data_IF_203247690393
#
_entry.id   IF_203247690393
#
_cell.length_a   1.000
_cell.length_b   1.000
_cell.length_c   1.000
_cell.angle_alpha   90.00
_cell.angle_beta   90.00
_cell.angle_gamma   90.00
#
_symmetry.space_group_name_H-M   'P 1'
#
loop_
_entity.id
_entity.type
_entity.pdbx_description
1 polymer ?
#
# COMPACT_ATOMS: atom_id res chain seq x y z
N UNK A 1 42.30 -20.78 5.16
CA UNK A 1 42.50 -21.58 3.84
C UNK A 1 41.62 -23.14 4.55
N UNK A 2 40.79 -22.86 3.89
CA UNK A 2 39.26 -22.37 3.03
C UNK A 2 38.56 -22.96 3.69
N UNK A 3 37.58 -22.33 3.86
CA UNK A 3 35.69 -22.65 4.16
C UNK A 3 35.62 -21.24 3.30
N UNK A 4 35.33 -21.50 2.31
CA UNK A 4 34.44 -20.56 1.35
C UNK A 4 34.00 -21.63 0.00
N UNK A 5 32.69 -21.05 -0.41
CA UNK A 5 32.16 -21.55 -1.49
C UNK A 5 31.46 -23.17 -1.86
N UNK A 6 30.48 -23.66 -1.82
CA UNK A 6 29.35 -24.29 -2.68
C UNK A 6 28.45 -24.65 -1.81
N UNK A 7 27.52 -23.62 -2.60
CA UNK A 7 26.08 -23.62 -2.44
C UNK A 7 25.22 -22.75 -2.79
N UNK A 8 26.40 -22.32 -4.68
CA UNK A 8 25.43 -21.06 -5.00
C UNK A 8 25.02 -21.22 -6.76
N UNK A 9 23.71 -21.89 -7.04
CA UNK A 9 23.11 -22.19 -7.91
C UNK A 9 22.63 -23.90 -8.03
N UNK A 10 20.93 -23.87 -7.36
CA UNK A 10 20.16 -24.71 -8.43
C UNK A 10 18.89 -23.52 -7.68
N UNK A 11 18.43 -22.74 -8.10
CA UNK A 11 17.17 -22.16 -8.05
C UNK A 11 16.68 -21.28 -8.36
N UNK A 12 16.75 -20.45 -10.10
CA UNK A 12 16.52 -19.32 -10.05
C UNK A 12 15.11 -19.98 -10.36
N UNK A 13 14.26 -19.86 -9.60
CA UNK A 13 12.80 -20.50 -10.04
C UNK A 13 12.30 -18.20 -9.81
N UNK A 14 12.21 -18.18 -11.52
CA UNK A 14 12.06 -16.47 -11.88
C UNK A 14 10.54 -16.28 -10.81
N UNK A 15 10.04 -16.19 -9.85
CA UNK A 15 8.72 -15.51 -9.75
C UNK A 15 8.63 -14.45 -9.94
N UNK A 16 8.28 -14.50 -11.60
CA UNK A 16 7.85 -12.93 -12.76
C UNK A 16 6.07 -13.17 -12.36
N UNK A 17 5.57 -12.85 -11.05
CA UNK A 17 4.74 -12.96 -10.97
C UNK A 17 4.16 -11.16 -11.87
N UNK A 18 3.51 -11.53 -12.92
CA UNK A 18 2.46 -10.47 -13.55
C UNK A 18 2.79 -8.85 -14.17
N UNK A 19 2.90 -8.84 -14.81
CA UNK A 19 3.35 -7.50 -15.78
C UNK A 19 1.96 -7.06 -14.76
N UNK A 20 1.28 -6.07 -14.34
CA UNK A 20 -0.03 -5.26 -14.09
C UNK A 20 -0.92 -5.64 -14.47
N UNK A 21 -1.98 -6.04 -13.91
CA UNK A 21 -3.51 -6.00 -14.14
C UNK A 21 -3.94 -4.30 -14.77
N UNK A 22 -3.68 -4.51 -16.04
CA UNK A 22 -4.11 -2.94 -17.33
C UNK A 22 -5.64 -3.52 -16.56
N UNK A 23 -6.06 -2.74 -15.40
CA UNK A 23 -7.01 -2.07 -15.27
C UNK A 23 -7.65 -1.38 -16.08
N UNK A 24 -8.69 -1.73 -16.95
CA UNK A 24 -9.04 -0.86 -18.41
C UNK A 24 -8.20 0.63 -18.61
N UNK A 25 -8.93 1.36 -19.64
CA UNK A 25 -8.17 2.63 -19.71
C UNK A 25 -8.33 3.89 -18.79
N UNK A 26 -9.17 3.42 -17.37
CA UNK A 26 -9.52 4.67 -16.70
C UNK A 26 -8.80 4.38 -15.59
N UNK A 27 -7.50 3.00 -14.99
CA UNK A 27 -6.91 2.77 -14.11
C UNK A 27 -5.27 2.46 -14.50
N UNK A 28 -4.15 3.00 -13.82
CA UNK A 28 -3.51 1.95 -13.68
C UNK A 28 -2.63 2.00 -12.44
N UNK A 29 -1.20 0.96 -12.51
CA UNK A 29 -1.24 0.58 -11.45
C UNK A 29 0.60 1.18 -11.62
N UNK A 30 0.79 1.85 -10.74
CA UNK A 30 2.27 2.86 -10.90
C UNK A 30 3.57 1.94 -9.94
N UNK A 31 2.97 1.16 -9.29
CA UNK A 31 3.88 0.25 -8.82
C UNK A 31 3.25 -0.98 -7.69
N UNK A 32 4.31 -2.14 -7.65
CA UNK A 32 4.01 -3.28 -6.78
C UNK A 32 4.86 -3.80 -5.93
N UNK A 33 6.26 -3.39 -5.81
CA UNK A 33 7.16 -4.44 -5.61
C UNK A 33 8.13 -3.24 -4.15
N UNK A 34 7.65 -3.73 -2.51
CA UNK A 34 8.00 -3.03 -1.80
C UNK A 34 9.36 -2.60 -1.77
N UNK A 35 10.73 -3.14 -2.28
CA UNK A 35 11.97 -3.21 -2.23
C UNK A 35 12.42 -1.77 -2.47
N UNK A 36 13.71 -1.39 -1.87
CA UNK A 36 14.30 -0.14 -1.92
C UNK A 36 14.82 0.08 -3.82
N UNK A 37 14.65 0.41 -4.25
CA UNK A 37 14.61 0.60 -5.79
C UNK A 37 15.48 2.31 -6.02
N UNK A 38 15.40 2.35 -4.98
CA UNK A 38 16.58 4.70 -4.97
C UNK A 38 15.42 5.55 -4.50
N UNK A 39 16.31 6.48 -4.66
CA UNK A 39 15.20 7.87 -4.82
C UNK A 39 15.27 7.88 -6.16
N UNK A 40 13.68 8.86 -6.74
CA UNK A 40 13.04 8.64 -7.78
C UNK A 40 12.04 8.33 -8.27
N UNK A 41 11.05 9.46 -9.17
CA UNK A 41 9.79 9.10 -9.26
C UNK A 41 9.09 7.76 -10.00
N UNK A 42 8.31 7.54 -9.04
CA UNK A 42 7.87 6.12 -9.73
C UNK A 42 8.40 4.21 -9.00
N UNK A 43 9.31 5.39 -8.17
CA UNK A 43 10.67 4.72 -7.87
C UNK A 43 9.78 4.07 -5.99
N UNK A 44 10.03 3.38 -5.24
CA UNK A 44 9.34 2.87 -4.00
C UNK A 44 10.39 3.16 -2.95
N UNK A 45 10.59 4.60 -2.57
CA UNK A 45 11.24 4.77 -1.27
C UNK A 45 11.39 4.07 -0.09
N UNK A 46 11.56 2.98 0.06
CA UNK A 46 12.07 2.25 1.42
C UNK A 46 12.61 2.40 2.28
N UNK A 47 12.61 3.87 3.19
CA UNK A 47 13.56 4.13 3.89
C UNK A 47 13.69 4.05 5.72
N UNK A 48 15.09 3.60 6.13
CA UNK A 48 14.56 3.54 7.82
C UNK A 48 15.91 4.71 8.25
N UNK A 49 15.04 4.79 9.78
CA UNK A 49 16.08 5.16 10.44
C UNK A 49 16.51 4.66 12.11
N UNK A 50 17.72 4.57 11.64
CA UNK A 50 18.27 4.27 13.42
C UNK A 50 18.11 2.82 13.05
N UNK A 51 17.96 1.40 13.70
CA UNK A 51 18.13 0.18 13.49
C UNK A 51 16.94 -0.69 12.78
N UNK A 52 15.92 0.10 12.53
CA UNK A 52 15.02 -0.61 11.63
C UNK A 52 15.72 -1.04 10.68
N UNK A 53 15.26 -2.79 10.01
CA UNK A 53 15.73 -3.53 8.58
C UNK A 53 14.73 -3.60 8.15
N UNK A 54 14.54 -3.58 6.67
CA UNK A 54 13.59 -3.90 5.17
C UNK A 54 14.71 -4.91 5.12
N UNK A 55 13.79 -6.09 4.95
CA UNK A 55 14.21 -7.44 4.26
C UNK A 55 13.21 -8.08 3.29
N UNK A 56 14.11 -8.01 1.75
CA UNK A 56 13.20 -7.97 0.75
C UNK A 56 14.08 -8.71 -0.36
N UNK A 57 14.58 -9.93 0.07
CA UNK A 57 15.34 -10.99 -0.27
C UNK A 57 13.92 -12.28 -0.51
N UNK A 58 12.74 -12.08 0.11
CA UNK A 58 11.88 -12.98 -0.03
C UNK A 58 10.52 -12.33 -0.99
N UNK A 59 9.38 -13.63 -0.69
CA UNK A 59 8.24 -12.83 -1.76
C UNK A 59 7.63 -11.73 -1.24
N UNK A 60 7.77 -11.50 0.33
CA UNK A 60 7.09 -10.25 0.72
C UNK A 60 8.07 -9.42 1.26
N UNK A 61 8.09 -8.49 1.65
CA UNK A 61 8.92 -7.16 2.61
C UNK A 61 8.75 -7.39 4.09
N UNK A 62 9.50 -7.33 4.66
CA UNK A 62 9.34 -7.67 6.01
C UNK A 62 10.40 -6.42 6.86
N UNK A 63 9.34 -5.76 7.06
CA UNK A 63 9.88 -4.91 8.08
C UNK A 63 10.12 -5.30 9.82
N UNK A 64 11.07 -4.95 9.85
CA UNK A 64 11.99 -5.77 11.13
C UNK A 64 12.25 -4.57 12.11
N UNK A 65 11.55 -5.15 13.50
CA UNK A 65 11.68 -3.61 14.52
C UNK A 65 13.14 -4.28 15.53
N UNK A 66 13.66 -4.94 15.08
CA UNK A 66 14.53 -5.73 16.03
C UNK A 66 15.83 -4.88 16.29
N UNK A 67 15.83 -3.88 17.63
CA UNK A 67 16.48 -2.56 18.15
C UNK A 67 16.56 -2.17 19.06
N UNK A 68 16.87 -2.83 20.48
CA UNK A 68 17.30 -2.22 21.78
C UNK A 68 18.31 -1.07 21.58
N UNK A 69 18.41 -0.51 20.99
CA UNK A 69 19.12 1.23 20.27
C UNK A 69 18.50 2.17 21.41
N UNK A 70 19.37 3.54 21.63
CA UNK A 70 19.18 4.32 21.92
C UNK A 70 18.39 5.44 21.25
N UNK A 71 16.81 5.33 21.32
CA UNK A 71 15.70 5.93 20.51
C UNK A 71 15.71 6.08 19.52
N UNK A 72 14.53 6.42 18.89
CA UNK A 72 14.59 7.14 17.39
C UNK A 72 14.81 6.45 16.48
N UNK A 73 13.77 4.44 16.41
CA UNK A 73 13.78 3.75 15.93
C UNK A 73 12.57 4.29 14.79
N UNK A 74 13.17 3.61 13.34
CA UNK A 74 11.79 3.90 12.66
C UNK A 74 11.92 3.38 10.97
N UNK A 75 10.52 3.83 10.21
CA UNK A 75 10.98 3.47 8.59
C UNK A 75 9.44 3.66 8.26
N UNK A 76 9.76 3.79 6.79
CA UNK A 76 8.21 3.22 6.02
C UNK A 76 8.65 3.26 4.95
N UNK A 77 7.85 3.63 4.26
CA UNK A 77 7.65 3.58 2.41
C UNK A 77 6.70 5.11 1.83
N UNK A 78 7.38 5.53 1.13
CA UNK A 78 7.43 6.80 0.06
C UNK A 78 7.30 6.48 -1.27
N UNK A 79 6.21 6.48 -1.64
CA UNK A 79 6.06 6.26 -3.38
C UNK A 79 5.69 7.58 -4.20
N UNK A 80 6.71 7.89 -4.42
CA UNK A 80 6.68 9.63 -5.02
C UNK A 80 5.94 9.79 -6.54
N UNK A 81 5.21 10.17 -7.32
CA UNK A 81 4.16 10.21 -8.24
C UNK A 81 4.59 11.48 -8.71
N UNK A 82 5.66 12.17 -10.02
CA UNK A 82 5.81 13.27 -10.69
C UNK A 82 4.39 14.07 -11.50
N UNK A 83 3.93 14.78 -10.93
CA UNK A 83 3.03 16.04 -11.70
C UNK A 83 3.52 16.53 -12.81
N UNK A 84 4.71 16.60 -12.87
CA UNK A 84 5.90 17.65 -13.71
C UNK A 84 5.78 19.17 -13.48
N UNK A 85 6.75 19.46 -13.86
CA UNK A 85 7.03 21.28 -13.57
C UNK A 85 5.49 21.78 -13.40
N UNK A 86 5.40 22.75 -12.49
CA UNK A 86 3.82 23.60 -12.71
C UNK A 86 4.44 25.30 -12.92
N UNK A 87 5.77 25.61 -13.50
CA UNK A 87 6.52 26.96 -13.77
C UNK A 87 6.67 27.38 -12.59
N UNK A 88 6.32 27.58 -11.48
CA UNK A 88 5.82 28.25 -10.60
C UNK A 88 7.69 28.03 -9.61
N UNK A 89 8.32 28.64 -9.85
CA UNK A 89 9.73 28.69 -9.31
C UNK A 89 9.96 29.24 -7.75
N UNK A 90 8.63 30.04 -7.19
CA UNK A 90 8.95 31.06 -6.39
C UNK A 90 7.46 31.01 -5.77
N UNK A 91 7.20 30.74 -4.12
CA UNK A 91 6.07 31.15 -3.98
C UNK A 91 6.51 32.15 -2.72
N UNK A 92 5.56 33.13 -2.64
CA UNK A 92 5.69 34.34 -1.56
C UNK A 92 4.95 33.27 -0.32
N UNK A 93 5.57 33.57 1.13
CA UNK A 93 5.35 32.98 1.73
C UNK A 93 5.16 34.21 3.56
N UNK A 94 4.39 33.42 4.59
CA UNK A 94 4.19 34.25 5.26
C UNK A 94 3.46 34.84 5.95
N UNK A 95 2.66 35.73 6.71
CA UNK A 95 1.65 37.12 6.68
C UNK A 95 1.41 38.02 6.63
N UNK A 96 2.57 38.58 5.67
CA UNK A 96 2.89 39.47 5.16
C UNK A 96 2.98 39.71 3.56
N UNK A 97 3.48 37.94 2.74
CA UNK A 97 3.70 37.34 1.63
C UNK A 97 4.94 37.88 1.06
N UNK A 98 5.71 37.87 1.89
CA UNK A 98 7.07 38.37 1.99
C UNK A 98 8.55 38.10 2.44
N UNK A 99 8.56 36.52 2.35
CA UNK A 99 9.07 35.49 2.98
C UNK A 99 9.19 35.22 0.95
N UNK A 100 10.63 34.82 0.48
CA UNK A 100 10.86 34.45 -0.64
C UNK A 100 10.80 32.79 -0.32
N UNK A 101 9.77 31.91 -0.65
CA UNK A 101 10.11 30.33 -0.87
C UNK A 101 10.54 30.10 -2.27
N UNK A 102 11.64 29.89 -2.87
CA UNK A 102 12.41 29.33 -3.64
C UNK A 102 11.86 27.56 -3.73
N UNK A 103 10.86 27.81 -4.99
CA UNK A 103 10.37 26.17 -5.55
C UNK A 103 11.55 25.79 -6.11
N UNK A 104 11.91 24.59 -6.07
CA UNK A 104 13.19 23.85 -7.08
C UNK A 104 12.18 23.07 -7.84
N UNK A 105 12.63 23.65 -9.45
CA UNK A 105 12.37 22.92 -10.67
C UNK A 105 12.10 21.65 -10.86
N UNK A 106 10.69 20.85 -10.71
CA UNK A 106 10.51 19.53 -11.18
C UNK A 106 10.93 19.18 -12.59
N UNK A 107 11.80 18.70 -13.07
CA UNK A 107 12.46 18.64 -14.01
C UNK A 107 12.30 17.07 -14.45
N UNK A 108 11.85 16.44 -13.63
CA UNK A 108 10.78 15.10 -14.48
C UNK A 108 9.26 15.58 -15.10
N UNK A 109 9.21 14.77 -16.08
CA UNK A 109 8.19 15.16 -16.88
C UNK A 109 7.00 14.20 -15.79
N UNK A 110 5.91 15.54 -16.04
CA UNK A 110 4.30 14.30 -15.09
C UNK A 110 4.76 12.83 -15.76
N UNK A 111 3.92 11.91 -15.20
CA UNK A 111 4.02 10.76 -14.94
C UNK A 111 2.81 10.21 -16.09
N UNK A 112 3.17 9.68 -16.99
CA UNK A 112 2.49 9.28 -18.28
C UNK A 112 0.95 8.45 -17.65
N UNK A 113 1.05 8.30 -16.63
CA UNK A 113 -0.41 7.49 -16.37
C UNK A 113 -1.70 7.81 -15.98
N UNK A 114 -1.25 9.85 -16.06
CA UNK A 114 -2.41 10.66 -15.90
C UNK A 114 -2.69 10.77 -17.50
N UNK A 115 -1.82 10.77 -18.84
CA UNK A 115 -2.56 10.61 -19.85
C UNK A 115 -3.18 9.25 -20.36
N UNK A 116 -2.72 8.43 -19.76
CA UNK A 116 -2.99 6.86 -19.45
C UNK A 116 -4.44 6.37 -19.20
N UNK A 117 -5.23 7.17 -18.08
CA UNK A 117 -6.35 7.37 -17.60
C UNK A 117 -7.02 8.37 -18.32
N UNK A 118 -6.46 8.95 -19.14
CA UNK A 118 -7.56 10.01 -19.89
C UNK A 118 -7.56 11.37 -19.29
N UNK A 119 -6.72 12.13 -18.28
CA UNK A 119 -6.59 13.21 -18.30
C UNK A 119 -6.01 14.41 -19.32
N UNK A 120 -6.68 14.98 -20.18
CA UNK A 120 -6.64 15.84 -20.87
C UNK A 120 -5.48 17.05 -20.79
N UNK A 121 -5.28 17.56 -19.46
CA UNK A 121 -3.62 18.20 -19.33
C UNK A 121 -2.62 17.29 -19.02
N UNK A 122 -2.58 15.85 -19.50
CA UNK A 122 -1.56 14.76 -18.91
C UNK A 122 -0.78 15.04 -17.49
N UNK A 123 -1.69 15.81 -16.60
CA UNK A 123 -1.14 16.01 -15.72
C UNK A 123 -2.63 15.08 -14.60
N UNK A 124 -2.39 15.82 -13.19
CA UNK A 124 -3.08 15.82 -12.21
C UNK A 124 -4.47 16.30 -12.20
N UNK A 125 -5.41 15.94 -11.69
CA UNK A 125 -6.93 16.74 -12.14
C UNK A 125 -8.05 16.77 -11.07
N UNK A 126 -8.65 17.39 -10.54
CA UNK A 126 -9.71 17.87 -9.84
C UNK A 126 -10.86 16.45 -10.13
N UNK A 127 -11.27 15.64 -9.03
CA UNK A 127 -11.90 14.47 -9.58
C UNK A 127 -11.18 12.81 -9.77
N UNK A 128 -9.95 13.04 -10.21
CA UNK A 128 -9.21 11.98 -9.99
C UNK A 128 -8.78 11.62 -8.47
N UNK A 129 -9.16 9.94 -8.83
CA UNK A 129 -8.80 9.70 -7.29
C UNK A 129 -7.59 8.79 -7.32
N UNK A 130 -7.08 8.74 -5.80
CA UNK A 130 -5.94 8.44 -5.96
C UNK A 130 -6.08 7.37 -4.78
N UNK A 131 -5.48 5.80 -4.69
CA UNK A 131 -5.23 4.75 -4.24
C UNK A 131 -3.90 4.52 -3.56
N UNK A 132 -3.51 4.42 -2.14
CA UNK A 132 -2.63 3.78 -1.66
C UNK A 132 -3.03 2.65 -0.93
N UNK A 133 -2.51 0.99 -1.39
CA UNK A 133 -3.23 0.25 -0.84
C UNK A 133 -1.39 -1.01 -0.63
N UNK A 134 -1.81 -1.95 0.64
CA UNK A 134 -1.05 -2.97 0.40
C UNK A 134 -1.56 -4.63 1.01
N UNK A 135 -0.68 -5.04 1.25
CA UNK A 135 -1.70 -6.38 2.37
C UNK A 135 -0.74 -6.30 3.44
N UNK A 136 -0.91 -6.87 4.76
CA UNK A 136 -0.51 -6.49 5.21
C UNK A 136 -0.43 -7.73 6.47
N UNK A 137 0.55 -8.52 7.51
CA UNK A 137 -0.02 -9.25 7.68
C UNK A 137 1.40 -9.30 9.45
N UNK A 138 0.63 -10.03 10.12
CA UNK A 138 1.45 -9.87 11.67
C UNK A 138 2.48 -11.20 11.17
N UNK A 139 3.74 -11.17 11.69
CA UNK A 139 4.57 -12.19 11.69
C UNK A 139 3.90 -13.39 12.27
N UNK A 140 4.07 -14.82 11.96
CA UNK A 140 3.50 -15.86 13.22
C UNK A 140 4.70 -16.31 13.98
N UNK A 141 5.95 -16.12 13.42
CA UNK A 141 6.70 -16.42 14.45
C UNK A 141 7.85 -15.17 15.19
N UNK A 142 7.65 -13.92 15.09
CA UNK A 142 7.57 -13.06 15.67
C UNK A 142 7.10 -11.61 15.39
N UNK A 143 5.73 -11.94 16.21
CA UNK A 143 4.50 -10.88 16.22
C UNK A 143 4.67 -9.58 16.52
N UNK A 144 4.15 -8.20 16.14
CA UNK A 144 4.17 -7.08 16.67
C UNK A 144 3.08 -7.12 18.18
N UNK A 145 3.33 -7.12 19.61
CA UNK A 145 2.27 -7.39 20.74
C UNK A 145 2.68 -6.14 21.34
N UNK A 146 2.97 -5.32 21.15
CA UNK A 146 2.56 -3.81 21.43
C UNK A 146 2.51 -2.37 20.61
N UNK A 147 1.98 -1.66 20.12
CA UNK A 147 1.95 -0.38 19.02
C UNK A 147 3.47 0.21 19.39
N UNK A 148 3.96 0.36 18.72
CA UNK A 148 4.96 1.27 18.58
C UNK A 148 4.25 2.74 18.81
N UNK A 149 5.09 3.41 18.94
CA UNK A 149 4.95 4.97 19.44
C UNK A 149 4.09 6.00 18.42
N UNK A 150 5.21 5.47 16.87
CA UNK A 150 4.38 6.02 15.68
C UNK A 150 3.42 4.67 15.19
N UNK A 151 2.42 4.57 15.31
CA UNK A 151 1.11 3.47 14.46
C UNK A 151 1.26 3.98 12.70
N UNK A 152 1.53 3.14 11.58
CA UNK A 152 1.79 3.11 10.55
C UNK A 152 0.30 4.06 10.17
N UNK A 153 0.14 5.00 9.51
CA UNK A 153 -0.27 5.75 8.95
C UNK A 153 -0.40 5.50 7.48
N UNK A 154 -0.90 4.91 6.74
CA UNK A 154 -1.20 4.81 5.26
C UNK A 154 -1.93 6.20 4.87
N UNK A 155 -1.73 7.07 4.32
CA UNK A 155 -1.51 8.68 3.94
C UNK A 155 -1.48 9.02 2.55
N UNK A 156 -1.72 10.35 1.93
CA UNK A 156 -1.53 11.12 1.39
C UNK A 156 -0.70 12.03 1.56
N UNK A 157 0.53 12.45 0.74
CA UNK A 157 1.10 13.85 1.09
C UNK A 157 0.84 14.67 -0.61
N UNK A 158 0.53 15.92 -0.94
CA UNK A 158 0.57 16.66 -1.62
C UNK A 158 1.70 17.65 -1.51
N UNK A 159 2.20 18.09 -2.73
CA UNK A 159 3.37 18.78 -3.11
C UNK A 159 3.63 19.99 -3.81
N UNK A 160 3.62 21.42 -3.58
CA UNK A 160 4.33 21.96 -4.65
C UNK A 160 5.70 21.70 -5.53
N UNK A 161 6.43 21.30 -4.36
CA UNK A 161 7.92 21.06 -4.68
C UNK A 161 8.37 19.42 -5.20
N UNK A 162 9.05 19.36 -6.13
CA UNK A 162 9.35 18.08 -6.71
C UNK A 162 10.27 17.60 -5.17
N UNK A 163 10.45 16.22 -4.82
CA UNK A 163 11.69 15.44 -4.57
C UNK A 163 12.40 16.58 -2.85
N UNK A 164 11.18 16.74 -2.75
CA UNK A 164 11.32 17.74 -1.02
C UNK A 164 11.86 16.84 0.16
N UNK A 165 12.89 16.94 0.28
CA UNK A 165 13.51 16.09 1.67
C UNK A 165 12.95 16.69 3.27
N UNK A 166 12.23 17.63 3.23
CA UNK A 166 11.27 18.09 3.95
C UNK A 166 9.98 17.35 4.80
N UNK A 167 9.79 16.01 4.54
CA UNK A 167 8.62 15.11 5.04
C UNK A 167 8.86 15.79 6.38
N UNK A 168 7.22 15.58 7.09
CA UNK A 168 6.87 16.15 8.48
C UNK A 168 7.37 14.75 9.32
N UNK A 169 8.01 14.82 10.37
CA UNK A 169 8.64 13.29 10.91
C UNK A 169 7.81 14.66 12.48
N UNK A 170 7.30 15.25 12.82
CA UNK A 170 6.92 15.44 14.24
C UNK A 170 6.01 16.10 14.25
N UNK A 171 4.95 15.02 15.24
CA UNK A 171 3.51 14.47 15.58
C UNK A 171 3.82 15.83 16.94
N UNK A 172 2.99 16.95 16.49
CA UNK A 172 2.36 18.39 17.47
C UNK A 172 3.10 19.43 16.94
N UNK A 173 4.11 19.28 15.73
CA UNK A 173 4.19 21.20 15.19
C UNK A 173 2.82 21.17 14.56
N UNK A 174 2.45 22.57 14.23
CA UNK A 174 1.86 23.22 14.02
C UNK A 174 2.51 23.75 12.16
N UNK A 175 2.39 22.94 11.33
CA UNK A 175 2.89 22.34 9.83
C UNK A 175 4.60 22.60 10.13
N UNK A 176 5.45 22.39 9.00
CA UNK A 176 6.50 22.54 8.60
C UNK A 176 6.83 23.66 8.40
N UNK A 177 7.85 24.57 9.47
CA UNK A 177 7.50 26.14 8.43
C UNK A 177 8.74 25.82 7.35
N UNK A 178 8.93 25.13 6.65
CA UNK A 178 10.01 24.94 5.65
C UNK A 178 9.39 23.63 5.03
N UNK A 179 9.22 24.11 3.43
CA UNK A 179 8.53 22.82 2.61
C UNK A 179 7.39 22.79 2.11
N UNK A 180 6.98 22.94 0.91
CA UNK A 180 5.68 23.48 -0.34
C UNK A 180 4.67 22.16 -0.10
N UNK A 181 4.49 21.62 1.51
CA UNK A 181 3.44 20.61 1.09
C UNK A 181 2.38 21.28 1.80
N UNK A 182 1.46 21.22 0.17
CA UNK A 182 -0.10 21.59 -0.10
C UNK A 182 -0.97 20.77 0.97
N UNK A 183 -1.20 19.57 0.94
CA UNK A 183 -1.60 19.00 2.07
C UNK A 183 -1.60 17.67 2.56
N UNK A 184 -1.74 17.00 3.66
CA UNK A 184 -1.07 16.22 4.53
C UNK A 184 -2.45 15.41 5.40
N UNK A 185 -2.79 14.28 4.41
CA UNK A 185 -3.68 13.66 4.92
C UNK A 185 -4.77 13.16 6.09
N UNK A 186 -3.77 12.88 6.34
CA UNK A 186 -4.21 12.75 8.37
C UNK A 186 -3.84 13.76 9.22
N UNK A 187 -3.37 14.72 9.03
CA UNK A 187 -3.20 15.98 9.45
C UNK A 187 -4.15 17.01 9.52
N UNK A 188 -4.63 16.84 8.42
CA UNK A 188 -5.80 18.04 8.07
C UNK A 188 -7.09 17.14 7.55
N UNK A 189 -6.96 16.59 7.45
CA UNK A 189 -8.51 15.08 7.15
C UNK A 189 -9.44 15.36 8.46
N UNK A 190 -9.03 16.11 9.79
CA UNK A 190 -10.42 16.07 10.90
C UNK A 190 -10.68 17.46 10.90
N UNK A 191 -9.74 18.41 10.43
CA UNK A 191 -10.10 20.49 10.50
C UNK A 191 -11.09 20.41 8.85
N UNK A 192 -10.33 19.80 7.87
CA UNK A 192 -11.35 19.43 6.63
C UNK A 192 -12.79 18.74 6.61
N UNK A 193 -13.24 18.70 5.94
CA UNK A 193 -15.39 18.27 5.53
C UNK A 193 -14.50 17.17 4.57
N UNK A 194 -13.54 16.81 4.82
CA UNK A 194 -13.37 15.41 3.79
C UNK A 194 -13.77 14.09 4.11
N UNK A 195 -14.45 13.67 2.98
CA UNK A 195 -15.36 12.45 3.34
C UNK A 195 -14.12 11.58 4.21
N UNK A 196 -15.11 10.27 5.15
CA UNK A 196 -14.40 9.64 5.62
C UNK A 196 -13.42 8.38 5.15
N UNK A 197 -13.98 8.06 3.91
CA UNK A 197 -13.55 7.72 2.85
C UNK A 197 -11.95 7.25 2.23
N UNK A 198 -11.96 9.58 2.36
CA UNK A 198 -10.44 9.63 1.91
C UNK A 198 -9.63 10.05 3.10
N UNK A 199 -9.75 9.69 4.18
CA UNK A 199 -9.17 10.07 5.04
C UNK A 199 -7.61 8.98 5.35
N UNK A 200 -7.01 9.25 6.04
CA UNK A 200 -5.52 8.32 6.34
C UNK A 200 -6.36 6.96 7.14
N UNK A 201 -5.71 5.92 6.78
CA UNK A 201 -6.43 4.44 7.18
C UNK A 201 -4.82 4.36 8.67
N UNK A 202 -5.22 3.89 9.65
CA UNK A 202 -4.40 3.20 10.77
C UNK A 202 -4.84 1.64 10.46
N UNK A 203 -3.44 1.13 10.98
CA UNK A 203 -3.11 0.38 11.40
C UNK A 203 -2.90 -0.33 12.91
N UNK A 204 -4.16 -1.67 13.44
CA UNK A 204 -3.57 -1.56 14.70
C UNK A 204 -2.77 -3.11 14.89
N UNK A 205 -1.70 -3.14 15.11
CA UNK A 205 -0.32 -4.15 15.06
C UNK A 205 -0.91 -5.21 15.81
N UNK A 206 -1.26 -5.30 17.24
CA UNK A 206 -1.70 -5.84 18.51
C UNK A 206 -2.85 -6.86 18.11
N UNK A 207 -3.93 -5.67 17.50
CA UNK A 207 -5.53 -6.44 17.23
C UNK A 207 -5.88 -6.18 18.81
N UNK A 208 -5.53 -4.95 19.24
CA UNK A 208 -6.49 -5.04 20.52
C UNK A 208 -7.73 -3.75 20.21
N UNK A 209 -7.74 -3.21 19.03
CA UNK A 209 -8.90 -2.38 18.24
C UNK A 209 -8.49 -1.21 18.33
N UNK A 210 -7.42 -0.70 18.99
CA UNK A 210 -6.75 0.43 20.34
C UNK A 210 -5.58 1.16 19.14
N UNK A 211 -5.46 2.48 18.38
CA UNK A 211 -4.92 2.93 18.13
C UNK A 211 -4.58 4.69 18.50
N UNK A 212 -3.37 5.38 18.44
CA UNK A 212 -3.19 6.56 18.76
C UNK A 212 -4.21 8.03 18.29
N UNK A 213 -5.11 7.66 17.47
CA UNK A 213 -6.29 8.76 16.92
C UNK A 213 -7.31 7.81 17.27
N UNK A 214 -7.55 7.95 18.67
CA UNK A 214 -8.96 7.23 18.77
C UNK A 214 -10.16 7.99 18.18
N UNK A 215 -10.23 9.04 17.33
CA UNK A 215 -11.24 9.02 16.22
C UNK A 215 -11.20 8.10 14.94
N UNK A 216 -9.91 7.81 14.81
CA UNK A 216 -9.84 6.76 14.00
C UNK A 216 -10.87 5.32 14.13
N UNK A 217 -10.64 4.85 15.28
CA UNK A 217 -11.06 3.69 15.81
C UNK A 217 -12.77 3.69 15.64
N UNK A 218 -13.56 5.23 15.59
CA UNK A 218 -14.76 5.29 15.73
C UNK A 218 -15.45 6.07 14.27
N UNK A 219 -14.37 6.13 13.20
CA UNK A 219 -14.77 6.11 12.06
C UNK A 219 -14.15 4.69 10.83
N UNK A 220 -14.19 3.98 11.53
CA UNK A 220 -13.68 2.73 11.24
C UNK A 220 -12.33 2.70 10.21
N UNK A 221 -11.89 3.62 10.36
CA UNK A 221 -10.48 3.79 9.96
C UNK A 221 -9.33 2.88 10.50
N UNK A 222 -9.28 2.13 11.08
CA UNK A 222 -8.78 1.19 11.76
C UNK A 222 -8.38 0.03 10.79
N UNK A 223 -7.23 -0.59 10.44
CA UNK A 223 -7.67 -2.55 10.19
C UNK A 223 -6.24 -3.27 11.20
N UNK A 224 -6.72 -3.75 12.00
CA UNK A 224 -6.32 -5.08 12.87
C UNK A 224 -5.81 -6.06 11.86
N UNK A 225 -4.75 -6.24 12.19
CA UNK A 225 -3.72 -7.22 11.57
C UNK A 225 -3.86 -8.78 12.60
N UNK A 226 -3.66 -9.55 11.66
CA UNK A 226 -3.25 -11.10 12.23
C UNK A 226 -2.47 -11.74 12.15
N UNK A 227 -1.81 -12.74 12.31
CA UNK A 227 -1.03 -13.57 12.27
C UNK A 227 -1.54 -14.41 11.11
N UNK A 228 -2.42 -14.71 11.48
CA UNK A 228 -3.37 -16.10 10.42
C UNK A 228 -4.05 -15.30 8.92
N UNK A 229 -4.25 -14.24 8.98
CA UNK A 229 -4.66 -13.85 7.54
C UNK A 229 -4.10 -12.35 7.04
N UNK A 230 -3.85 -12.32 5.86
CA UNK A 230 -3.33 -11.33 5.01
C UNK A 230 -4.62 -10.38 4.95
N UNK A 231 -4.26 -8.88 5.31
CA UNK A 231 -5.32 -7.58 5.94
C UNK A 231 -4.99 -6.64 4.78
N UNK A 232 -5.95 -7.12 3.77
CA UNK A 232 -5.79 -5.27 2.98
C UNK A 232 -6.14 -3.82 3.62
N UNK A 233 -5.21 -3.13 3.56
CA UNK A 233 -5.07 -1.92 4.42
C UNK A 233 -4.85 -1.15 2.97
N UNK A 234 -6.35 -0.40 2.76
CA UNK A 234 -6.02 0.95 1.55
C UNK A 234 -6.96 2.25 1.89
N UNK A 235 -6.04 3.39 1.65
CA UNK A 235 -6.44 4.77 1.46
C UNK A 235 -7.15 4.99 0.37
N UNK A 236 -8.08 5.92 0.31
CA UNK A 236 -8.33 6.61 -1.02
C UNK A 236 -8.63 8.31 -0.55
N UNK A 237 -7.85 9.17 -2.11
CA UNK A 237 -8.34 10.22 -2.00
C UNK A 237 -8.03 10.88 -3.11
N UNK A 238 -9.66 11.33 -2.99
CA UNK A 238 -10.38 12.23 -4.59
C UNK A 238 -9.80 13.33 -4.36
N UNK A 239 -8.81 14.17 -5.36
CA UNK A 239 -8.25 15.12 -5.61
C UNK A 239 -9.70 16.07 -5.89
N UNK A 240 -9.54 17.08 -5.32
CA UNK A 240 -10.46 18.38 -4.87
C UNK A 240 -9.96 19.62 -4.26
N UNK A 241 -9.77 20.61 -5.16
CA UNK A 241 -9.48 22.31 -4.91
C UNK A 241 -9.90 22.61 -3.57
N UNK A 242 -11.45 22.33 -3.44
CA UNK A 242 -12.29 22.92 -2.04
C UNK A 242 -11.57 22.32 -1.03
N UNK A 243 -11.14 20.99 -0.68
CA UNK A 243 -10.72 20.50 0.32
C UNK A 243 -9.08 20.93 0.66
N UNK A 244 -8.70 21.79 -0.23
CA UNK A 244 -7.16 22.51 0.20
C UNK A 244 -7.61 23.61 0.82
N UNK A 245 -6.56 23.46 2.49
CA UNK A 245 -6.43 24.86 3.35
C UNK A 245 -5.45 25.17 2.89
N UNK A 246 -5.12 26.41 2.02
CA UNK A 246 -3.88 26.91 1.94
C UNK A 246 -2.85 26.85 2.95
N UNK A 247 -1.66 27.09 2.59
CA UNK A 247 -0.56 27.00 3.68
C UNK A 247 -0.29 28.57 4.10
N UNK A 248 -1.01 28.73 5.70
CA UNK A 248 -1.27 29.77 5.73
C UNK A 248 -2.13 31.46 4.60
N UNK A 249 -1.70 32.22 3.75
CA UNK A 249 -2.70 32.59 3.29
C UNK A 249 -2.49 32.44 1.64
N UNK A 250 -1.87 31.47 1.43
CA UNK A 250 -1.89 31.09 0.18
C UNK A 250 -2.76 30.06 -0.40
N UNK A 251 -3.25 30.27 -1.42
CA UNK A 251 -4.55 29.84 -1.66
C UNK A 251 -4.22 28.28 -3.14
N UNK A 252 -3.70 27.53 -2.78
CA UNK A 252 -3.33 26.41 -3.65
C UNK A 252 -4.48 25.39 -4.35
N UNK A 253 -4.24 25.17 -5.71
CA UNK A 253 -4.99 24.19 -6.44
C UNK A 253 -4.27 23.10 -6.94
N UNK A 254 -4.86 22.18 -7.39
CA UNK A 254 -4.30 21.09 -8.56
C UNK A 254 -3.23 21.67 -9.39
N UNK A 255 -3.62 22.87 -10.46
CA UNK A 255 -2.72 23.22 -11.17
C UNK A 255 -0.86 23.45 -10.31
N UNK A 256 -1.05 23.82 -9.09
CA UNK A 256 0.55 23.97 -8.50
C UNK A 256 1.09 23.00 -8.15
N UNK A 257 0.41 21.22 -8.09
CA UNK A 257 1.23 20.49 -7.70
C UNK A 257 1.79 20.04 -8.61
N UNK A 258 3.03 19.92 -7.55
CA UNK A 258 4.20 19.06 -8.90
C UNK A 258 4.23 17.45 -8.26
N UNK A 259 4.11 17.14 -7.26
CA UNK A 259 4.20 15.61 -6.62
C UNK A 259 3.32 15.30 -5.83
N UNK A 260 2.80 13.85 -5.98
CA UNK A 260 2.10 13.07 -5.40
C UNK A 260 2.52 12.64 -4.32
N UNK A 261 2.85 11.99 -3.10
CA UNK A 261 3.42 11.03 -2.27
C UNK A 261 2.37 9.73 -1.67
N UNK A 262 1.89 8.67 -2.06
CA UNK A 262 1.85 7.65 -1.29
C UNK A 262 2.59 6.95 0.19
N UNK A 263 2.25 7.60 1.12
CA UNK A 263 3.65 7.43 2.03
C UNK A 263 2.65 6.44 3.64
N UNK A 264 3.56 5.66 3.98
CA UNK A 264 3.67 4.87 5.68
C UNK A 264 4.76 5.18 6.16
N UNK A 265 4.70 5.87 7.35
CA UNK A 265 5.32 5.49 8.34
C UNK A 265 5.51 4.72 9.71
N UNK A 266 6.04 3.93 9.92
CA UNK A 266 5.99 3.34 11.37
C UNK A 266 7.27 3.74 12.30
N UNK A 267 7.23 3.66 13.67
CA UNK A 267 8.34 3.92 14.35
C UNK A 267 8.46 3.88 15.88
N UNK A 268 9.43 3.16 16.57
CA UNK A 268 9.25 3.35 17.86
C UNK A 268 10.17 4.39 18.43
N UNK A 269 9.92 5.58 18.66
CA UNK A 269 11.08 6.48 19.79
C UNK A 269 11.14 6.62 20.44
N UNK A 270 10.16 6.14 21.43
CA UNK A 270 10.77 5.72 22.87
C UNK A 270 11.90 4.69 23.12
N UNK A 271 11.75 3.42 22.12
CA UNK A 271 12.98 2.22 22.30
C UNK A 271 12.24 1.42 23.49
N UNK A 272 10.78 1.34 23.12
CA UNK A 272 9.93 0.39 23.67
C UNK A 272 10.30 -1.03 23.10
N UNK A 273 10.28 -2.20 24.02
CA UNK A 273 10.43 -3.62 23.37
C UNK A 273 8.99 -4.17 22.42
N UNK A 274 8.78 -4.09 21.16
CA UNK A 274 7.52 -4.45 20.55
C UNK A 274 6.98 -6.19 20.45
N UNK A 275 7.74 -6.84 20.94
CA UNK A 275 7.63 -7.66 21.27
C UNK A 275 7.37 -8.86 22.95
N UNK A 276 7.85 -8.02 23.26
CA UNK A 276 8.00 -7.99 24.99
C UNK A 276 9.30 -9.72 25.33
N UNK A 277 10.25 -9.73 24.43
CA UNK A 277 11.20 -10.67 24.27
C UNK A 277 12.45 -10.14 24.39
N UNK A 278 12.41 -9.13 23.67
CA UNK A 278 13.74 -7.81 23.34
C UNK A 278 14.19 -8.11 21.87
N UNK A 279 13.37 -8.98 21.03
CA UNK A 279 13.79 -9.06 19.61
C UNK A 279 13.30 -8.28 18.78
N UNK A 280 12.18 -7.44 19.09
CA UNK A 280 11.25 -6.49 18.07
C UNK A 280 10.74 -7.30 17.08
N UNK A 281 9.33 -6.65 17.00
CA UNK A 281 8.17 -7.39 16.06
C UNK A 281 8.66 -7.50 14.65
N UNK A 282 8.23 -8.08 13.82
CA UNK A 282 8.26 -8.33 12.19
C UNK A 282 6.93 -8.26 11.65
N UNK A 283 6.81 -7.37 10.74
CA UNK A 283 5.56 -6.82 9.84
C UNK A 283 5.76 -7.21 8.22
N UNK A 284 4.89 -8.08 7.73
CA UNK A 284 4.97 -8.18 6.74
C UNK A 284 3.79 -7.49 5.80
N UNK A 285 4.77 -7.09 4.50
CA UNK A 285 3.96 -6.35 3.35
C UNK A 285 4.00 -6.72 2.08
N UNK A 286 2.79 -6.72 1.48
CA UNK A 286 2.92 -7.53 0.18
C UNK A 286 2.12 -6.94 -0.81
N UNK A 287 2.01 -6.56 -2.04
CA UNK A 287 1.45 -5.98 -3.26
C UNK A 287 0.80 -4.45 -2.30
N UNK A 288 2.46 -4.05 -2.29
CA UNK A 288 2.23 -2.30 -2.28
C UNK A 288 1.59 -1.55 -3.99
N UNK A 289 0.63 -1.14 -3.98
CA UNK A 289 0.15 -0.49 -4.65
C UNK A 289 -0.24 0.98 -4.56
N UNK A 290 0.29 1.59 -5.67
CA UNK A 290 -0.39 3.03 -5.72
C UNK A 290 -0.55 3.26 -7.25
N UNK A 291 -2.48 3.32 -7.41
CA UNK A 291 -2.90 3.54 -8.47
C UNK A 291 -3.38 4.92 -8.49
N UNK A 292 -3.66 5.61 -9.67
CA UNK A 292 -4.62 6.83 -10.47
C UNK A 292 -5.77 6.30 -10.80
N UNK A 293 -6.78 6.87 -10.44
CA UNK A 293 -7.90 6.65 -11.35
C UNK A 293 -8.68 7.73 -11.81
N UNK A 294 -9.55 7.81 -12.84
CA UNK A 294 -9.65 8.77 -13.53
C UNK A 294 -10.60 9.72 -12.44
N UNK A 295 -11.53 8.70 -12.03
CA UNK A 295 -12.91 9.16 -11.42
C UNK A 295 -13.00 8.35 -10.35
N UNK A 296 -13.84 8.46 -9.28
CA UNK A 296 -14.48 7.51 -8.12
C UNK A 296 -15.13 6.11 -8.83
N UNK A 297 -15.63 6.29 -9.70
CA UNK A 297 -16.46 5.50 -10.73
C UNK A 297 -15.78 4.39 -11.17
N UNK A 298 -14.38 4.64 -11.26
CA UNK A 298 -13.20 3.65 -12.58
C UNK A 298 -12.72 2.72 -10.82
N UNK A 299 -12.58 3.54 -9.67
CA UNK A 299 -12.59 2.81 -8.75
C UNK A 299 -12.02 1.26 -8.81
N UNK A 300 -11.84 0.00 -8.68
CA UNK A 300 -11.88 -1.46 -8.59
C UNK A 300 -11.69 -2.01 -7.37
N UNK A 301 -11.93 -2.81 -6.97
CA UNK A 301 -11.14 -3.54 -5.98
C UNK A 301 -10.09 -4.07 -5.87
N UNK A 302 -9.14 -4.00 -4.98
CA UNK A 302 -7.79 -4.33 -4.75
C UNK A 302 -8.27 -5.84 -3.94
N UNK A 303 -7.65 -6.76 -5.33
CA UNK A 303 -7.89 -8.39 -4.85
C UNK A 303 -6.52 -9.11 -4.30
N UNK A 304 -6.43 -9.70 -3.03
CA UNK A 304 -5.27 -9.80 -2.99
C UNK A 304 -4.51 -10.69 -4.23
N UNK A 305 -3.12 -10.65 -4.39
CA UNK A 305 -2.76 -10.92 -5.53
C UNK A 305 -2.13 -12.45 -5.04
N UNK A 306 -1.72 -11.89 -3.99
CA UNK A 306 -1.73 -13.42 -2.83
C UNK A 306 -2.77 -13.85 -2.46
N UNK A 307 -3.65 -14.33 -4.04
CA UNK A 307 -4.88 -15.43 -3.10
C UNK A 307 -3.81 -16.25 -1.42
N UNK A 308 -4.34 -16.29 -0.79
CA UNK A 308 -3.70 -16.84 0.30
C UNK A 308 -3.91 -18.04 0.00
N UNK A 309 -2.73 -18.91 -0.26
CA UNK A 309 -2.26 -20.23 -0.46
C UNK A 309 -2.89 -20.07 1.39
N UNK A 310 -4.10 -20.61 1.48
CA UNK A 310 -5.40 -21.05 2.11
C UNK A 310 -4.27 -21.87 2.81
N UNK A 311 -3.20 -22.25 3.64
CA UNK A 311 -2.19 -23.28 3.59
C UNK A 311 -3.10 -24.45 3.71
N UNK A 312 -3.70 -25.33 2.61
CA UNK A 312 -4.34 -26.29 2.82
C UNK A 312 -3.00 -27.22 3.69
N UNK A 313 -4.00 -27.46 4.67
CA UNK A 313 -3.65 -28.75 6.00
C UNK A 313 -2.42 -29.38 4.91
N UNK A 314 -1.32 -29.56 4.78
CA UNK A 314 -0.72 -30.74 3.92
C UNK A 314 0.26 -30.00 2.72
N UNK A 315 -0.16 -29.26 2.15
CA UNK A 315 0.43 -28.48 1.47
C UNK A 315 1.95 -27.59 2.18
N UNK A 316 2.89 -28.80 1.30
CA UNK A 316 3.76 -28.20 2.04
C UNK A 316 4.72 -27.52 1.17
N UNK A 317 4.50 -27.62 0.09
CA UNK A 317 5.63 -26.74 -1.16
C UNK A 317 4.81 -25.17 -1.28
N UNK A 318 3.62 -24.95 -0.77
CA UNK A 318 3.13 -23.66 -0.76
C UNK A 318 2.61 -23.61 -2.54
N UNK A 319 2.24 -24.48 -3.25
CA UNK A 319 2.18 -24.58 -4.69
C UNK A 319 0.31 -24.40 -4.70
N UNK A 320 -0.59 -24.51 -3.77
CA UNK A 320 -1.62 -24.03 -3.93
C UNK A 320 -2.46 -25.71 -3.73
N UNK A 321 -1.64 -27.10 -3.75
CA UNK A 321 -2.43 -27.89 -4.31
C UNK A 321 -1.27 -29.33 -3.33
N UNK A 322 -2.88 -29.91 -2.37
CA UNK A 322 -1.90 -31.21 -1.52
C UNK A 322 -1.93 -32.49 -2.39
N UNK A 323 -0.62 -32.48 -2.66
CA UNK A 323 0.19 -33.64 -3.64
C UNK A 323 1.37 -34.19 -3.64
N UNK A 324 1.63 -34.51 -4.33
CA UNK A 324 2.99 -35.78 -4.19
C UNK A 324 3.73 -35.19 -4.27
N UNK A 325 4.20 -33.81 -4.22
CA UNK A 325 5.10 -33.01 -3.87
C UNK A 325 5.64 -32.04 -2.73
N UNK A 326 4.00 -32.06 -2.23
CA UNK A 326 4.60 -32.25 -0.60
C UNK A 326 4.80 -32.80 0.27
N UNK A 327 4.51 -34.12 0.24
CA UNK A 327 5.09 -35.38 0.87
C UNK A 327 6.63 -36.10 0.74
N UNK A 328 6.89 -35.17 -0.66
CA UNK A 328 8.35 -35.22 -0.70
C UNK A 328 9.30 -34.19 0.42
N UNK A 329 8.38 -32.98 -0.02
CA UNK A 329 8.86 -31.75 1.30
C UNK A 329 8.87 -32.24 2.80
N UNK A 330 7.82 -33.14 3.12
CA UNK A 330 7.64 -33.64 4.07
C UNK A 330 8.40 -34.60 4.72
N UNK A 331 8.52 -35.66 4.14
CA UNK A 331 9.16 -36.90 3.75
C UNK A 331 10.91 -36.44 3.68
N UNK A 332 11.30 -35.36 3.12
CA UNK A 332 12.45 -34.90 3.23
C UNK A 332 13.04 -33.82 4.18
N UNK A 333 11.84 -33.31 5.50
CA UNK A 333 12.34 -32.67 7.03
C UNK A 333 12.08 -31.19 6.01
N UNK A 334 11.84 -30.66 5.14
CA UNK A 334 11.58 -29.33 4.95
C UNK A 334 10.25 -28.61 5.36
N UNK A 335 9.59 -29.46 5.58
CA UNK A 335 7.87 -29.31 6.12
C UNK A 335 7.69 -28.77 7.80
N UNK A 336 7.06 -27.49 7.49
CA UNK A 336 6.82 -26.88 8.87
C UNK A 336 6.41 -28.15 10.30
N UNK A 337 5.95 -28.85 9.62
CA UNK A 337 5.31 -30.42 10.45
C UNK A 337 6.30 -31.85 9.92
N UNK A 338 7.41 -32.47 10.20
CA UNK A 338 7.87 -33.38 10.05
C UNK A 338 7.64 -34.74 10.67
N UNK A 339 6.67 -34.48 11.84
CA UNK A 339 6.02 -36.30 12.32
C UNK A 339 5.02 -36.44 11.71
N UNK A 340 4.37 -37.81 12.20
CA UNK A 340 3.34 -38.18 12.01
C UNK A 340 1.73 -37.48 11.66
N UNK A 341 2.41 -36.19 13.20
CA UNK A 341 0.88 -35.45 12.88
C UNK A 341 0.43 -34.89 11.00
N UNK A 342 1.83 -34.30 11.04
CA UNK A 342 1.89 -33.97 9.60
C UNK A 342 1.76 -34.42 8.40
N UNK A 343 2.58 -35.96 8.72
CA UNK A 343 2.06 -37.41 7.49
C UNK A 343 0.38 -37.31 7.70
N UNK A 344 -0.03 -37.28 8.75
CA UNK A 344 -1.92 -37.44 8.63
C UNK A 344 -2.34 -36.68 8.36
N UNK A 345 -2.04 -34.87 8.15
CA UNK A 345 -2.34 -33.74 7.84
C UNK A 345 -2.66 -33.87 6.40
N UNK A 346 -1.04 -33.93 5.91
CA UNK A 346 -1.09 -34.68 4.01
C UNK A 346 -2.19 -35.21 3.57
N UNK A 347 -2.13 -36.69 4.18
CA UNK A 347 -3.20 -37.53 4.19
C UNK A 347 -4.26 -37.40 3.75
N UNK A 348 -4.48 -36.65 4.72
CA UNK A 348 -6.28 -36.25 5.41
C UNK A 348 -6.54 -34.87 3.71
N UNK A 349 -5.96 -34.51 3.45
CA UNK A 349 -5.87 -33.44 2.50
C UNK A 349 -5.55 -33.95 1.15
N UNK A 350 -5.13 -34.88 0.69
CA UNK A 350 -4.18 -35.18 -0.18
C UNK A 350 -5.69 -35.28 -1.61
N UNK A 351 -4.88 -34.50 -2.52
CA UNK A 351 -6.20 -33.85 -3.71
C UNK A 351 -6.67 -32.80 -3.27
N UNK A 352 -6.84 -31.78 -2.54
CA UNK A 352 -7.03 -30.30 -2.08
C UNK A 352 -6.41 -29.56 -3.08
N UNK A 353 -7.21 -28.45 -3.18
CA UNK A 353 -6.67 -27.24 -3.85
C UNK A 353 -7.15 -25.65 -3.69
N UNK A 354 -6.29 -24.92 -3.56
CA UNK A 354 -7.27 -24.20 -3.27
C UNK A 354 -7.99 -23.02 -4.34
N UNK A 355 -9.11 -22.73 -3.13
CA UNK A 355 -10.42 -22.09 -4.07
C UNK A 355 -9.82 -21.05 -5.20
N UNK A 356 -9.34 -21.04 -6.44
CA UNK A 356 -9.78 -19.69 -7.22
C UNK A 356 -10.65 -19.18 -7.11
N UNK A 357 -10.83 -18.43 -6.90
CA UNK A 357 -12.21 -17.21 -6.75
C UNK A 357 -11.36 -16.26 -7.55
N UNK A 358 -11.90 -16.58 -9.10
CA UNK A 358 -11.95 -15.75 -10.31
C UNK A 358 -13.59 -15.11 -10.20
N UNK A 359 -13.17 -13.85 -9.83
CA UNK A 359 -14.36 -12.93 -10.22
C UNK A 359 -14.43 -12.93 -11.76
N UNK A 360 -15.68 -13.74 -12.15
CA UNK A 360 -16.16 -14.26 -13.40
C UNK A 360 -16.97 -12.47 -13.53
N UNK A 361 -17.05 -11.61 -14.91
CA UNK A 361 -17.05 -10.24 -15.03
C UNK A 361 -18.25 -11.01 -15.32
N UNK A 362 -19.32 -10.03 -14.92
CA UNK A 362 -21.01 -10.48 -15.46
C UNK A 362 -21.46 -9.79 -16.41
N UNK A 363 -20.80 -9.67 -17.82
CA UNK A 363 -21.58 -8.91 -18.77
C UNK A 363 -22.46 -9.73 -19.72
N UNK A 364 -22.66 -11.19 -19.61
CA UNK A 364 -23.13 -12.03 -19.87
C UNK A 364 -24.03 -11.86 -19.83
N UNK A 365 -24.58 -12.11 -18.50
CA UNK A 365 -25.84 -12.37 -17.68
C UNK A 365 -26.93 -11.25 -17.98
N UNK A 366 -26.52 -9.91 -17.75
CA UNK A 366 -26.90 -8.80 -18.03
C UNK A 366 -27.59 -8.94 -19.61
N UNK A 367 -26.81 -9.07 -20.65
CA UNK A 367 -27.15 -9.18 -21.75
C UNK A 367 -27.89 -10.79 -22.77
N UNK A 368 -27.97 -11.84 -21.88
CA UNK A 368 -28.77 -12.79 -22.10
C UNK A 368 -30.49 -12.60 -21.33
N UNK A 369 -30.00 -11.90 -20.75
CA UNK A 369 -31.97 -11.08 -19.66
C UNK A 369 -32.11 -10.15 -20.67
N UNK A 370 -31.45 -9.14 -21.07
CA UNK A 370 -31.93 -8.53 -22.12
C UNK A 370 -32.82 -9.22 -23.36
N UNK A 371 -31.66 -9.93 -24.40
CA UNK A 371 -32.09 -10.91 -25.42
C UNK A 371 -33.21 -11.73 -24.91
N UNK A 372 -33.36 -12.01 -23.61
CA UNK A 372 -34.44 -12.35 -23.47
C UNK A 372 -35.87 -11.61 -23.38
N UNK A 373 -35.77 -10.74 -22.79
CA UNK A 373 -36.81 -10.15 -22.72
C UNK A 373 -37.24 -9.37 -23.96
N UNK A 374 -36.42 -8.97 -25.17
CA UNK A 374 -36.54 -8.53 -26.00
C UNK A 374 -37.13 -9.68 -26.99
N UNK A 375 -36.71 -11.17 -26.95
CA UNK A 375 -37.38 -12.02 -27.78
C UNK A 375 -39.26 -12.13 -26.85
N UNK A 376 -39.51 -12.37 -25.46
CA UNK A 376 -40.72 -12.11 -24.58
C UNK A 376 -41.69 -11.05 -25.67
N UNK A 377 -40.75 -9.44 -25.54
CA UNK A 377 -41.57 -8.48 -26.15
C UNK A 377 -42.10 -8.37 -27.70
N UNK A 378 -40.85 -9.29 -28.37
CA UNK A 378 -41.37 -9.41 -29.62
C UNK A 378 -42.59 -10.03 -30.25
N UNK A 379 -42.64 -11.57 -29.35
CA UNK A 379 -43.49 -12.50 -29.43
C UNK A 379 -45.22 -12.14 -29.24
N UNK A 380 -45.09 -10.76 -27.91
CA UNK A 380 -46.08 -10.42 -28.00
C UNK A 380 -46.98 -8.98 -28.87
N UNK A 381 -45.68 -8.67 -29.81
CA UNK A 381 -46.70 -8.17 -31.04
C UNK A 381 -47.11 -8.85 -32.43
N UNK A 382 -46.75 -10.16 -32.91
CA UNK A 382 -47.09 -10.78 -33.65
C UNK A 382 -48.30 -11.40 -33.30
N UNK A 383 -49.22 -11.41 -31.73
CA UNK A 383 -50.50 -11.94 -31.74
C UNK A 383 -51.40 -10.91 -31.66
N UNK A 384 -51.14 -9.70 -31.91
CA UNK A 384 -52.30 -8.56 -32.44
C UNK A 384 -52.40 -8.34 -33.67
#
# INVERSE_FOLDING_TARGET
MAIKRTLQRLLTLACAVSPGLALGAEAYPVFTDPNSDGLGFGVTDAFVYGGYGIDVGGPFAVYNQNFSGPCCHGGGISVPVSNGENEINMSLDGPTNGDLNEDIPNTTPANSIFSTIGNPSGKLENGNVLRFSAWFKSDPLNPIVVDPQIQPVLKFEIWKEALSTNADTNGGQIQPTYGDKIFDQEQHGGALQIPVVDRAQWIDFNGDGQVIDGAAAGDGRVSQLSTEEWTLVETTYTINDFDWIGIGDDIYTVEDVEEVRAVMFLGDFAGNDLTGDGDGGNLLVDNLLVEVFRNAASVTANLNPVPDNETLVGDYNSDGFVNAADYTTWRDGDSPDSSQAGYDAWAANYGASAATSLAVPEPVAASMAALGLAVVAGRRRSNR
#
